data_IF_759733920936
#
_entry.id   IF_759733920936
#
_cell.length_a   1.000
_cell.length_b   1.000
_cell.length_c   1.000
_cell.angle_alpha   90.00
_cell.angle_beta   90.00
_cell.angle_gamma   90.00
#
_symmetry.space_group_name_H-M   'P 1'
#
loop_
_entity.id
_entity.type
_entity.pdbx_description
1 polymer ?
#
# COMPACT_ATOMS: atom_id res chain seq x y z
N UNK A 1 -5.38 3.35 -14.02
CA UNK A 1 -5.14 3.33 -12.90
C UNK A 1 -4.41 4.86 -12.42
N UNK A 2 -5.03 4.87 -11.05
CA UNK A 2 -5.08 5.67 -10.51
C UNK A 2 -3.56 5.92 -9.47
N UNK A 3 -2.69 6.68 -9.50
CA UNK A 3 -1.39 6.93 -8.44
C UNK A 3 -1.72 7.16 -6.75
N UNK A 4 -1.22 6.10 -5.89
CA UNK A 4 -1.17 6.58 -4.32
C UNK A 4 -1.57 7.93 -4.16
N UNK A 5 -0.62 9.08 -4.69
CA UNK A 5 -0.58 9.85 -4.13
C UNK A 5 -1.18 11.03 -4.76
N UNK A 6 -2.73 10.44 -5.74
CA UNK A 6 -3.30 10.88 -6.27
C UNK A 6 -4.74 10.41 -5.49
N UNK A 7 -4.63 9.87 -4.52
CA UNK A 7 -5.46 9.46 -3.70
C UNK A 7 -5.65 10.75 -2.25
N UNK A 8 -7.45 10.90 -1.96
CA UNK A 8 -7.73 11.62 -1.29
C UNK A 8 -7.00 10.60 0.33
N UNK A 9 -6.66 11.37 1.24
CA UNK A 9 -6.14 11.30 2.38
C UNK A 9 -6.90 10.29 2.90
N UNK A 10 -8.63 10.23 2.32
CA UNK A 10 -9.54 9.50 3.59
C UNK A 10 -9.15 7.84 3.05
N UNK A 11 -9.47 7.43 1.27
CA UNK A 11 -9.17 6.73 0.91
C UNK A 11 -7.44 6.28 0.97
N UNK A 12 -6.51 6.66 1.47
CA UNK A 12 -5.40 6.32 1.48
C UNK A 12 -5.68 5.71 3.03
N UNK A 13 -6.17 6.09 4.08
CA UNK A 13 -6.39 5.83 5.15
C UNK A 13 -7.49 4.41 5.81
N UNK A 14 -8.43 4.54 4.65
CA UNK A 14 -9.09 3.02 4.40
C UNK A 14 -8.41 2.11 3.71
N UNK A 15 -7.71 2.13 2.73
CA UNK A 15 -6.63 1.22 2.02
C UNK A 15 -5.19 0.51 2.80
N UNK A 16 -4.99 1.59 4.09
CA UNK A 16 -3.86 1.08 5.05
C UNK A 16 -4.41 0.20 5.67
N UNK A 17 -5.95 0.92 6.51
CA UNK A 17 -6.55 -0.17 7.54
C UNK A 17 -6.97 -1.32 7.06
N UNK A 18 -7.36 -0.94 5.96
CA UNK A 18 -7.91 -2.48 5.12
C UNK A 18 -6.38 -3.54 5.08
N UNK A 19 -5.69 -2.78 4.12
CA UNK A 19 -3.61 -3.56 4.62
C UNK A 19 -3.46 -4.19 5.48
N UNK A 20 -3.56 -3.36 6.94
CA UNK A 20 -2.91 -3.89 8.12
C UNK A 20 -3.85 -5.14 8.74
N UNK A 21 -5.27 -4.90 8.53
CA UNK A 21 -5.84 -6.01 8.97
C UNK A 21 -6.10 -7.34 8.40
N UNK A 22 -5.77 -7.01 6.81
CA UNK A 22 -5.07 -8.69 5.88
C UNK A 22 -3.22 -8.71 6.09
N UNK A 23 -2.28 -8.20 6.83
CA UNK A 23 -1.25 -8.30 7.31
C UNK A 23 -1.01 -8.73 8.42
N UNK A 24 -2.13 -8.31 9.57
CA UNK A 24 -2.31 -9.07 10.95
C UNK A 24 -2.78 -10.84 10.82
N UNK A 25 -3.47 -11.19 9.57
CA UNK A 25 -3.07 -12.59 9.33
C UNK A 25 -2.56 -13.21 8.70
N UNK A 26 -1.14 -12.33 8.70
CA UNK A 26 0.05 -12.77 7.61
C UNK A 26 1.46 -12.35 8.63
N UNK A 27 1.56 -13.84 9.07
CA UNK A 27 2.86 -13.71 9.81
C UNK A 27 4.31 -13.38 8.69
N UNK A 28 5.03 -12.45 9.55
CA UNK A 28 6.48 -11.95 9.31
C UNK A 28 7.28 -12.02 7.48
N UNK A 29 6.76 -10.83 7.13
CA UNK A 29 7.40 -10.99 5.69
C UNK A 29 8.88 -9.81 6.58
N UNK A 30 9.97 -10.15 6.36
CA UNK A 30 11.61 -9.15 6.95
C UNK A 30 12.01 -8.17 5.96
N UNK A 31 11.36 -7.54 4.90
CA UNK A 31 11.58 -6.87 4.17
C UNK A 31 10.98 -5.69 3.81
N UNK A 32 11.06 -4.71 3.79
CA UNK A 32 10.69 -3.58 3.61
C UNK A 32 10.11 -3.72 2.48
N UNK A 33 10.74 -3.88 1.08
CA UNK A 33 11.02 -3.88 -0.38
C UNK A 33 9.74 -5.22 -0.47
N UNK A 34 9.86 -5.77 0.47
CA UNK A 34 8.58 -7.42 0.09
C UNK A 34 6.82 -6.82 0.69
N UNK A 35 7.02 -6.19 1.72
CA UNK A 35 5.69 -5.18 1.93
C UNK A 35 5.43 -4.35 1.03
N UNK A 36 6.12 -3.76 0.23
CA UNK A 36 5.91 -2.31 -0.69
C UNK A 36 5.07 -3.64 -2.13
N UNK A 37 6.00 -4.07 -2.31
CA UNK A 37 5.39 -5.15 -3.77
C UNK A 37 4.57 -5.90 -3.69
N UNK A 38 4.31 -6.66 -1.86
CA UNK A 38 3.11 -7.13 -1.30
C UNK A 38 1.54 -6.37 -1.76
N UNK A 39 1.88 -4.85 -1.37
CA UNK A 39 0.89 -4.05 -1.13
C UNK A 39 0.56 -3.46 -2.70
N UNK A 40 1.54 -3.24 -3.33
CA UNK A 40 1.49 -2.91 -4.73
C UNK A 40 0.48 -4.00 -5.51
N UNK A 41 1.04 -5.32 -5.05
CA UNK A 41 0.20 -6.50 -5.83
C UNK A 41 -1.59 -6.46 -5.41
N UNK A 42 -1.48 -6.04 -3.92
CA UNK A 42 -2.90 -5.67 -3.27
C UNK A 42 -3.31 -4.61 -3.99
N UNK A 43 -3.33 -3.20 -4.57
CA UNK A 43 -3.42 -3.08 -5.05
C UNK A 43 -3.91 -2.44 -6.62
N UNK A 44 -3.05 -3.36 -7.39
CA UNK A 44 -3.35 -3.79 -8.70
C UNK A 44 -4.51 -4.13 -9.05
N UNK A 45 -5.70 -5.22 -8.70
CA UNK A 45 -6.68 -5.44 -9.02
C UNK A 45 -7.81 -4.13 -8.48
N UNK A 46 -7.37 -3.33 -7.44
CA UNK A 46 -7.75 -1.65 -7.34
C UNK A 46 -7.87 -1.18 -8.10
N UNK A 47 -7.03 -0.44 -8.89
CA UNK A 47 -6.72 -0.44 -10.21
C UNK A 47 -5.76 0.92 -9.86
N UNK A 48 -5.05 1.00 -8.53
CA UNK A 48 -4.04 1.63 -7.92
C UNK A 48 -2.78 1.40 -8.23
N UNK A 49 -1.53 2.48 -8.82
CA UNK A 49 -0.33 2.03 -8.66
C UNK A 49 0.34 2.36 -7.38
N UNK A 50 1.06 2.08 -6.77
CA UNK A 50 1.52 2.17 -5.73
C UNK A 50 3.00 1.76 -5.77
N UNK A 51 4.17 2.31 -4.94
CA UNK A 51 5.77 2.16 -5.73
C UNK A 51 6.22 2.58 -4.79
N UNK A 52 7.76 2.19 -3.98
CA UNK A 52 8.42 3.08 -3.52
C UNK A 52 8.56 4.22 -3.22
N UNK A 53 8.32 4.94 -4.23
CA UNK A 53 8.35 6.23 -4.34
C UNK A 53 7.26 6.81 -3.91
N UNK A 54 6.38 6.57 -3.62
CA UNK A 54 5.36 6.71 -2.55
C UNK A 54 5.46 6.53 -1.20
N UNK A 55 6.18 5.88 -0.63
CA UNK A 55 6.78 6.03 0.32
C UNK A 55 7.73 7.27 0.72
N UNK A 56 8.39 7.92 0.09
CA UNK A 56 9.20 8.71 0.41
C UNK A 56 8.61 10.06 0.15
N UNK A 57 7.13 10.48 0.19
CA UNK A 57 6.48 11.37 -0.08
C UNK A 57 6.19 12.50 1.65
N UNK A 58 6.68 12.16 2.43
CA UNK A 58 7.14 12.60 3.90
C UNK A 58 8.54 13.17 4.22
N UNK A 59 8.53 14.23 3.20
CA UNK A 59 9.34 15.22 4.09
C UNK A 59 9.04 16.87 4.03
#
# INVERSE_FOLDING_TARGET
MIRWKDLSAERQMDLRAAYEIEMAKQSKTCSLDEKVARFAEWLAPQGIAFDFEDLAARC
#
